data_IF_418619191258
#
_entry.id   IF_418619191258
#
_cell.length_a   1.000
_cell.length_b   1.000
_cell.length_c   1.000
_cell.angle_alpha   90.00
_cell.angle_beta   90.00
_cell.angle_gamma   90.00
#
_symmetry.space_group_name_H-M   'P 1'
#
loop_
_entity.id
_entity.type
_entity.pdbx_description
1 polymer ?
#
# COMPACT_ATOMS: atom_id res chain seq x y z
N UNK A 1 -3.39 2.45 -19.48
CA UNK A 1 -4.43 1.55 -18.95
C UNK A 1 -4.32 0.12 -19.07
N UNK A 2 -4.44 -0.85 -18.03
CA UNK A 2 -4.22 -2.27 -17.54
C UNK A 2 -6.06 -2.75 -18.03
N UNK A 3 -5.86 -3.84 -18.93
CA UNK A 3 -7.41 -4.42 -19.30
C UNK A 3 -7.89 -5.07 -17.63
N UNK A 4 -9.20 -4.73 -17.58
CA UNK A 4 -9.19 -4.69 -15.95
C UNK A 4 -9.68 -6.52 -16.36
N UNK A 5 -10.04 -6.92 -17.19
CA UNK A 5 -10.05 -8.70 -17.21
C UNK A 5 -8.87 -9.91 -16.70
N UNK A 6 -7.59 -8.70 -16.86
CA UNK A 6 -6.24 -9.00 -16.06
C UNK A 6 -6.16 -9.17 -14.93
N UNK A 7 -7.37 -8.54 -14.26
CA UNK A 7 -7.47 -8.30 -12.35
C UNK A 7 -8.18 -8.77 -12.19
N UNK A 8 -9.23 -9.80 -13.05
CA UNK A 8 -10.36 -10.62 -12.72
C UNK A 8 -10.05 -11.92 -12.44
N UNK A 9 -9.08 -12.59 -12.36
CA UNK A 9 -8.05 -14.04 -12.01
C UNK A 9 -7.26 -13.64 -10.83
N UNK A 10 -7.16 -13.02 -10.03
CA UNK A 10 -5.56 -13.55 -8.79
C UNK A 10 -6.36 -14.27 -7.92
N UNK A 11 -4.83 -15.00 -7.55
CA UNK A 11 -4.83 -16.40 -6.50
C UNK A 11 -5.86 -15.82 -5.16
N UNK A 12 -5.34 -14.40 -4.60
CA UNK A 12 -5.98 -13.83 -3.41
C UNK A 12 -5.53 -11.91 -3.81
N UNK A 13 -6.54 -11.78 -2.87
CA UNK A 13 -7.20 -10.34 -2.94
C UNK A 13 -7.08 -10.01 -1.51
N UNK A 14 -5.92 -8.84 -1.43
CA UNK A 14 -5.94 -8.28 -0.08
C UNK A 14 -6.39 -7.03 -0.35
N UNK A 15 -7.11 -6.58 1.15
CA UNK A 15 -8.06 -5.37 1.92
C UNK A 15 -7.27 -4.49 2.87
N UNK A 16 -6.09 -4.07 2.52
CA UNK A 16 -5.90 -3.30 3.22
C UNK A 16 -6.32 -1.99 4.47
N UNK A 17 -7.55 -1.47 3.65
CA UNK A 17 -8.22 -0.44 4.61
C UNK A 17 -10.29 -0.85 3.68
N UNK A 18 -10.95 -0.35 4.19
CA UNK A 18 -12.44 0.38 3.33
C UNK A 18 -12.90 1.51 2.98
N UNK A 19 -11.38 1.97 2.56
CA UNK A 19 -11.99 3.64 2.09
C UNK A 19 -12.38 3.18 0.42
N UNK A 20 -13.07 3.97 -0.11
CA UNK A 20 -13.58 4.31 -1.16
C UNK A 20 -12.49 4.33 -2.82
N UNK A 21 -11.59 4.47 -2.81
CA UNK A 21 -10.10 4.24 -3.33
C UNK A 21 -9.38 3.07 -3.30
N UNK A 22 -9.91 2.21 -2.18
CA UNK A 22 -9.33 1.08 -1.87
C UNK A 22 -10.07 -0.60 -2.17
N UNK A 23 -11.24 0.01 -1.56
CA UNK A 23 -12.35 -0.91 -1.99
C UNK A 23 -13.47 -0.37 -2.80
N UNK A 24 -13.27 -0.10 -3.48
CA UNK A 24 -14.89 0.96 -4.77
C UNK A 24 -16.22 -0.19 -4.68
N UNK A 25 -16.90 0.84 -5.38
CA UNK A 25 -17.98 -0.47 -6.05
C UNK A 25 -17.31 -1.14 -7.21
N UNK A 26 -17.20 -0.40 -7.96
CA UNK A 26 -16.49 -1.24 -8.64
C UNK A 26 -15.77 -2.62 -8.72
N UNK A 27 -14.99 -2.43 -7.84
CA UNK A 27 -14.13 -3.79 -7.00
C UNK A 27 -15.21 -4.63 -6.39
N UNK A 28 -16.06 -3.99 -6.14
CA UNK A 28 -17.59 -4.89 -4.83
C UNK A 28 -18.46 -5.61 -6.37
N UNK A 29 -18.46 -5.11 -7.53
CA UNK A 29 -19.44 -5.55 -8.66
C UNK A 29 -18.38 -6.36 -9.25
N UNK A 30 -17.33 -5.98 -9.59
CA UNK A 30 -17.10 -6.93 -11.26
C UNK A 30 -15.83 -8.30 -10.02
N UNK A 31 -14.83 -8.04 -9.16
CA UNK A 31 -14.47 -9.42 -8.68
C UNK A 31 -15.66 -9.63 -8.34
N UNK A 32 -14.94 -11.38 -9.28
CA UNK A 32 -15.42 -12.87 -9.06
C UNK A 32 -16.10 -12.72 -6.99
N UNK A 33 -17.48 -13.14 -6.69
CA UNK A 33 -17.50 -13.00 -5.26
C UNK A 33 -16.86 -14.77 -4.22
N UNK A 34 -16.32 -15.43 -5.17
CA UNK A 34 -15.30 -16.64 -4.87
C UNK A 34 -14.14 -16.54 -4.71
N UNK A 35 -13.53 -15.46 -4.56
CA UNK A 35 -11.59 -15.28 -4.81
C UNK A 35 -11.74 -15.10 -3.14
N UNK A 36 -10.54 -15.68 -2.66
CA UNK A 36 -10.27 -15.40 -1.40
C UNK A 36 -9.79 -14.15 -0.62
N UNK A 37 -10.60 -13.51 -0.17
CA UNK A 37 -10.84 -12.38 0.27
C UNK A 37 -9.66 -12.24 1.55
N UNK A 38 -8.41 -11.26 2.03
CA UNK A 38 -8.12 -11.37 2.92
C UNK A 38 -7.90 -9.83 3.63
N UNK A 39 -8.70 -9.62 4.91
CA UNK A 39 -9.09 -8.14 5.31
C UNK A 39 -8.17 -7.70 6.18
N UNK A 40 -7.93 -6.72 6.72
CA UNK A 40 -6.70 -6.34 8.07
C UNK A 40 -7.45 -6.91 9.15
N UNK A 41 -8.35 -7.34 9.18
CA UNK A 41 -9.17 -7.66 10.78
C UNK A 41 -10.61 -8.06 10.10
N UNK A 42 -11.47 -8.54 11.29
CA UNK A 42 -12.62 -9.57 11.70
C UNK A 42 -13.60 -8.16 10.69
N UNK A 43 -14.02 -6.91 11.53
CA UNK A 43 -14.57 -6.17 11.43
C UNK A 43 -14.97 -5.60 9.55
N UNK A 44 -13.83 -5.75 8.91
CA UNK A 44 -13.37 -5.83 7.80
C UNK A 44 -13.96 -6.80 6.99
N UNK A 45 -13.39 -7.43 7.48
CA UNK A 45 -13.95 -8.98 6.28
C UNK A 45 -15.91 -9.11 6.65
N UNK A 46 -16.14 -8.84 7.73
CA UNK A 46 -17.58 -8.20 7.74
C UNK A 46 -18.48 -8.14 6.94
N UNK A 47 -17.54 -6.29 6.83
CA UNK A 47 -18.61 -5.74 5.64
C UNK A 47 -17.83 -6.43 4.17
N UNK A 48 -17.21 -6.76 3.81
CA UNK A 48 -16.79 -7.55 2.59
C UNK A 48 -17.75 -8.60 2.54
N UNK A 49 -17.76 -9.60 3.36
CA UNK A 49 -18.91 -10.73 3.20
C UNK A 49 -20.66 -9.92 2.97
N UNK A 50 -20.75 -8.86 3.79
CA UNK A 50 -21.96 -8.05 3.42
C UNK A 50 -21.93 -7.87 1.65
N UNK A 51 -20.81 -7.57 1.33
CA UNK A 51 -20.88 -6.95 0.04
C UNK A 51 -21.41 -7.86 -1.13
N UNK A 52 -21.08 -9.25 -0.32
CA UNK A 52 -21.54 -10.86 -1.15
C UNK A 52 -20.32 -11.77 -1.15
N UNK A 53 -19.21 -11.39 -1.31
CA UNK A 53 -18.18 -11.85 -0.88
C UNK A 53 -18.19 -13.60 -0.12
N UNK A 54 -17.73 -14.66 -0.50
CA UNK A 54 -18.17 -16.14 0.09
C UNK A 54 -16.82 -16.33 0.69
N UNK A 55 -15.91 -16.16 0.26
CA UNK A 55 -14.56 -16.64 0.63
C UNK A 55 -13.39 -15.83 1.47
N UNK A 56 -14.13 -15.21 2.22
CA UNK A 56 -13.24 -13.85 3.42
C UNK A 56 -13.34 -14.52 4.49
N UNK A 57 -11.72 -14.11 4.78
CA UNK A 57 -11.06 -13.88 6.38
C UNK A 57 -10.28 -13.34 6.85
N UNK A 58 -9.88 -12.68 8.08
CA UNK A 58 -8.90 -11.55 8.34
C UNK A 58 -7.37 -11.84 7.88
N UNK A 59 -6.51 -11.13 7.83
CA UNK A 59 -5.03 -12.22 8.20
C UNK A 59 -4.01 -11.49 9.32
N UNK A 60 -4.74 -11.41 10.30
CA UNK A 60 -4.25 -10.15 11.64
C UNK A 60 -3.30 -10.62 11.97
N UNK A 61 -2.52 -12.17 11.74
CA UNK A 61 -1.47 -13.25 12.30
C UNK A 61 -1.02 -13.54 10.80
N UNK A 62 -1.18 -13.23 9.72
CA UNK A 62 -0.69 -13.43 8.46
C UNK A 62 -1.18 -14.80 7.79
N UNK A 63 -0.76 -14.59 6.77
CA UNK A 63 -1.18 -15.95 5.59
C UNK A 63 -0.30 -16.66 4.99
N UNK A 64 -0.30 -17.73 4.65
CA UNK A 64 0.53 -18.50 3.19
C UNK A 64 -0.79 -18.73 2.24
N UNK A 65 0.10 -18.35 1.06
CA UNK A 65 -0.79 -18.52 0.00
C UNK A 65 0.64 -19.30 -0.94
N UNK A 66 -0.18 -20.49 -1.20
CA UNK A 66 1.14 -21.54 -1.99
C UNK A 66 2.36 -21.11 -1.08
N UNK A 67 3.74 -21.01 -1.78
CA UNK A 67 5.01 -20.80 -1.05
C UNK A 67 5.44 -19.03 -0.70
N UNK A 68 3.86 -18.24 -1.03
CA UNK A 68 4.71 -16.82 -0.44
C UNK A 68 3.70 -16.94 1.04
N UNK A 69 4.92 -16.18 2.23
CA UNK A 69 4.16 -16.18 3.07
C UNK A 69 4.11 -14.13 3.36
N UNK A 70 2.47 -14.03 3.89
CA UNK A 70 2.46 -12.72 4.22
C UNK A 70 1.95 -12.13 5.02
N UNK A 71 2.53 -11.07 5.48
CA UNK A 71 2.50 -11.00 7.35
C UNK A 71 1.83 -9.48 7.20
N UNK A 72 1.22 -8.87 8.00
CA UNK A 72 0.48 -7.77 8.30
C UNK A 72 1.31 -7.11 9.04
N UNK A 73 1.46 -6.09 8.46
CA UNK A 73 2.02 -4.72 9.01
C UNK A 73 1.33 -3.39 9.22
N UNK A 74 1.09 -2.39 10.71
CA UNK A 74 0.47 -1.55 11.20
C UNK A 74 1.06 -0.31 10.24
N UNK A 75 0.62 0.54 10.25
CA UNK A 75 0.29 1.95 9.68
C UNK A 75 -0.27 3.06 10.56
N UNK A 76 -0.26 4.35 9.96
CA UNK A 76 -0.98 5.34 10.77
C UNK A 76 -0.88 6.51 9.63
N UNK A 77 -2.82 6.47 9.23
CA UNK A 77 -3.30 7.27 8.02
C UNK A 77 -3.16 8.70 8.32
N UNK A 78 -2.27 9.32 8.92
CA UNK A 78 -2.40 10.66 9.38
C UNK A 78 -2.05 10.95 10.62
N UNK A 79 -2.18 12.19 11.41
CA UNK A 79 -2.36 12.16 12.54
C UNK A 79 -3.66 13.58 13.22
N UNK A 80 -3.55 12.88 14.78
CA UNK A 80 -4.60 13.35 15.60
C UNK A 80 -5.82 13.49 15.20
N UNK A 81 -7.16 13.82 15.14
CA UNK A 81 -8.56 13.78 15.38
C UNK A 81 -8.64 13.53 13.45
N UNK A 82 -7.85 13.89 12.38
CA UNK A 82 -8.01 13.15 11.19
C UNK A 82 -7.43 11.73 11.34
N UNK A 83 -6.61 11.35 11.78
CA UNK A 83 -5.92 10.01 11.63
C UNK A 83 -6.79 9.05 12.76
N UNK A 84 -7.32 9.72 13.72
CA UNK A 84 -8.28 9.27 14.09
C UNK A 84 -9.39 8.81 13.66
N UNK A 85 -10.06 9.45 12.79
CA UNK A 85 -10.92 9.62 11.60
C UNK A 85 -10.79 8.57 10.69
N UNK A 86 -9.53 8.06 10.01
CA UNK A 86 -9.37 7.54 8.75
C UNK A 86 -9.30 6.32 9.86
N UNK A 87 -8.77 5.80 10.75
CA UNK A 87 -8.91 4.90 11.03
C UNK A 87 -7.91 3.49 11.00
N UNK A 88 -7.41 2.61 10.80
CA UNK A 88 -6.86 1.11 11.45
C UNK A 88 -6.35 1.55 9.89
N UNK A 89 -5.35 1.10 9.29
CA UNK A 89 -4.96 0.54 8.10
C UNK A 89 -3.96 -0.25 8.38
N UNK A 90 -3.44 -1.08 7.28
CA UNK A 90 -2.41 -2.38 7.01
C UNK A 90 -1.44 -1.85 6.32
N UNK A 91 -0.47 -2.24 6.26
CA UNK A 91 0.85 -2.62 5.16
C UNK A 91 0.71 -4.17 4.91
N UNK A 92 1.28 -4.32 4.04
CA UNK A 92 1.95 -6.23 3.70
C UNK A 92 3.55 -6.45 3.68
N UNK A 93 3.91 -7.53 4.16
CA UNK A 93 4.85 -8.04 3.88
C UNK A 93 4.81 -9.30 3.23
N UNK A 94 5.33 -9.29 1.67
CA UNK A 94 5.35 -10.63 1.22
C UNK A 94 6.68 -11.31 0.98
N UNK A 95 6.89 -12.62 1.48
CA UNK A 95 8.39 -13.04 1.42
C UNK A 95 8.43 -14.43 0.99
N UNK A 96 9.13 -15.09 0.21
CA UNK A 96 9.59 -16.02 -0.72
C UNK A 96 10.74 -16.50 -0.67
N UNK A 97 11.04 -17.67 -0.58
CA UNK A 97 12.50 -18.41 -0.59
C UNK A 97 13.42 -18.18 -1.64
N UNK A 98 12.70 -17.79 -3.34
CA UNK A 98 13.91 -17.60 -4.25
C UNK A 98 13.27 -16.69 -4.79
N UNK A 99 12.13 -15.38 -4.01
CA UNK A 99 11.90 -13.79 -4.38
C UNK A 99 12.79 -12.85 -3.30
N UNK A 100 12.92 -11.88 -4.32
CA UNK A 100 12.75 -10.47 -3.09
C UNK A 100 12.25 -10.25 -2.09
N UNK A 101 12.33 -9.92 -1.18
CA UNK A 101 11.03 -9.71 -0.17
C UNK A 101 10.52 -8.06 -0.34
N UNK A 102 8.99 -8.15 -0.78
CA UNK A 102 8.44 -7.11 -1.02
C UNK A 102 7.72 -6.50 0.14
N UNK A 103 7.76 -5.46 0.30
CA UNK A 103 6.81 -4.53 1.46
C UNK A 103 5.85 -3.31 0.71
N UNK A 104 4.49 -3.71 0.79
CA UNK A 104 3.74 -2.66 0.45
C UNK A 104 2.88 -1.80 1.65
N UNK A 105 3.89 -0.79 1.65
CA UNK A 105 3.13 -0.23 2.87
C UNK A 105 1.35 0.12 3.21
N UNK A 106 1.19 0.85 2.16
CA UNK A 106 0.02 0.59 2.17
C UNK A 106 -0.53 2.53 2.28
N UNK A 107 -1.66 2.61 2.47
CA UNK A 107 -1.77 4.40 3.33
C UNK A 107 -1.59 4.65 4.33
N UNK A 108 -0.35 5.23 4.79
CA UNK A 108 0.67 5.45 6.03
C UNK A 108 1.23 6.84 5.65
N UNK A 109 1.41 7.61 6.75
CA UNK A 109 2.58 8.44 6.96
C UNK A 109 3.70 7.62 7.14
N UNK A 110 4.91 8.37 7.22
CA UNK A 110 6.27 7.76 8.02
C UNK A 110 5.75 7.54 9.42
N UNK A 111 5.79 6.56 10.29
CA UNK A 111 5.62 6.12 11.35
C UNK A 111 6.19 4.68 12.18
N UNK A 112 6.22 5.09 13.35
CA UNK A 112 6.68 3.56 14.47
C UNK A 112 6.45 1.90 13.23
N UNK A 113 5.43 2.00 13.08
CA UNK A 113 4.93 0.55 12.47
C UNK A 113 5.85 0.31 10.73
N UNK A 114 5.76 1.48 10.26
CA UNK A 114 7.02 1.44 9.03
C UNK A 114 8.01 1.13 9.46
N UNK A 115 9.19 1.48 10.49
CA UNK A 115 10.01 1.64 10.65
C UNK A 115 10.44 0.27 11.59
N UNK A 116 9.65 -0.17 12.06
CA UNK A 116 9.65 -1.82 12.74
C UNK A 116 9.42 -2.31 11.77
N UNK A 117 8.14 -2.45 10.86
CA UNK A 117 8.46 -3.38 9.51
C UNK A 117 9.65 -3.04 8.46
N UNK A 118 10.33 -2.17 8.18
CA UNK A 118 11.75 -1.74 7.88
C UNK A 118 12.58 -3.04 8.26
N UNK A 119 12.82 -2.81 9.80
CA UNK A 119 14.05 -3.07 10.11
C UNK A 119 13.66 -5.08 10.89
N UNK A 120 12.40 -5.14 11.06
CA UNK A 120 12.18 -6.82 11.12
C UNK A 120 12.14 -7.61 9.64
N UNK A 121 11.75 -7.20 8.78
CA UNK A 121 11.42 -7.86 7.47
C UNK A 121 12.48 -7.65 6.35
N UNK A 122 13.26 -6.35 6.66
CA UNK A 122 14.76 -5.88 5.86
C UNK A 122 14.04 -6.31 4.51
N UNK A 123 13.70 -5.56 3.99
CA UNK A 123 12.61 -5.85 2.58
C UNK A 123 13.43 -5.46 1.50
N UNK A 124 13.77 -5.99 -0.01
CA UNK A 124 14.48 -5.66 -0.57
C UNK A 124 13.64 -4.45 -1.85
N UNK A 125 12.64 -4.72 -1.55
CA UNK A 125 11.49 -3.91 -2.36
C UNK A 125 10.41 -3.19 -1.60
N UNK A 126 10.15 -2.24 -1.64
CA UNK A 126 9.09 -1.20 -0.88
C UNK A 126 8.07 -0.21 -1.72
N UNK A 127 7.35 -0.72 -1.84
CA UNK A 127 5.79 0.26 -2.23
C UNK A 127 5.33 1.24 -1.29
N UNK A 128 5.46 2.72 -1.92
CA UNK A 128 4.51 3.48 -0.65
C UNK A 128 4.16 4.71 -1.48
N UNK A 129 2.87 4.84 -0.46
CA UNK A 129 1.83 5.55 -0.78
C UNK A 129 2.20 6.74 -0.87
N UNK A 130 2.80 7.20 -1.81
CA UNK A 130 3.40 9.36 -1.94
C UNK A 130 2.62 10.13 -2.47
N UNK A 131 0.97 10.38 -2.33
CA UNK A 131 0.72 11.36 -3.17
C UNK A 131 0.45 12.61 -2.32
N UNK A 132 1.12 12.46 -1.02
CA UNK A 132 0.82 13.31 0.63
C UNK A 132 -0.59 13.98 0.13
N UNK A 133 -1.50 12.93 0.37
CA UNK A 133 -2.95 13.18 0.37
C UNK A 133 -3.53 14.34 1.79
N UNK A 134 -3.94 14.35 1.05
CA UNK A 134 -4.48 16.08 2.36
C UNK A 134 -5.85 16.46 2.28
N UNK A 135 -6.61 16.65 3.24
CA UNK A 135 -7.66 17.44 3.41
C UNK A 135 -7.52 18.93 3.44
N UNK A 136 -8.66 19.56 3.34
CA UNK A 136 -8.45 21.47 3.28
C UNK A 136 -7.84 21.54 4.45
N UNK A 137 -7.52 21.03 5.86
CA UNK A 137 -6.99 21.37 6.90
C UNK A 137 -6.47 19.82 7.80
N UNK A 138 -5.11 20.47 7.94
CA UNK A 138 -4.58 19.14 8.77
C UNK A 138 -3.16 19.07 7.97
N UNK A 139 -2.31 17.90 7.97
CA UNK A 139 -1.26 17.35 8.12
C UNK A 139 -1.90 16.41 7.03
N UNK A 140 -0.74 15.81 5.64
CA UNK A 140 -0.62 14.97 5.11
C UNK A 140 -1.35 13.15 5.74
N UNK A 141 -2.10 13.28 5.35
CA UNK A 141 -2.46 11.27 4.94
C UNK A 141 -1.92 10.17 4.67
N UNK A 142 -1.22 10.20 3.42
CA UNK A 142 -0.23 9.92 3.02
C UNK A 142 1.50 10.05 3.09
N UNK A 143 2.38 9.41 2.66
CA UNK A 143 3.75 9.81 2.92
C UNK A 143 4.16 11.28 1.94
N UNK A 144 4.67 11.69 2.42
CA UNK A 144 5.57 13.02 1.47
C UNK A 144 6.43 12.78 1.06
N UNK A 145 6.99 13.72 0.59
CA UNK A 145 8.66 13.81 -0.04
C UNK A 145 9.63 13.59 1.61
N UNK A 146 8.98 14.23 2.40
CA UNK A 146 10.09 14.27 3.66
C UNK A 146 9.89 12.68 4.51
N UNK A 147 8.82 11.78 4.00
CA UNK A 147 8.45 10.61 4.48
C UNK A 147 9.46 9.77 3.82
N UNK A 148 9.60 10.14 2.20
CA UNK A 148 10.65 9.24 1.31
C UNK A 148 11.58 9.08 1.82
N UNK A 149 12.35 10.45 2.26
CA UNK A 149 13.82 10.09 2.27
C UNK A 149 13.96 9.24 3.97
N UNK A 150 13.41 9.46 5.16
CA UNK A 150 13.35 8.88 6.43
C UNK A 150 13.28 7.48 5.85
N UNK A 151 11.90 6.34 4.63
CA UNK A 151 11.68 5.16 3.77
C UNK A 151 13.10 5.03 3.90
N UNK A 152 14.26 5.74 3.24
CA UNK A 152 15.42 5.67 2.13
C UNK A 152 16.34 5.66 3.01
N UNK A 153 16.41 6.26 4.20
CA UNK A 153 16.99 6.54 5.46
C UNK A 153 17.02 4.95 6.17
N UNK A 154 16.08 4.63 6.23
CA UNK A 154 16.29 3.19 6.98
C UNK A 154 15.96 1.98 6.33
N UNK A 155 16.07 2.35 5.01
CA UNK A 155 16.15 1.16 3.57
C UNK A 155 16.73 1.71 2.54
N UNK A 156 18.12 1.78 2.95
CA UNK A 156 19.17 2.46 2.14
C UNK A 156 19.64 1.57 0.68
N UNK A 157 19.38 0.17 0.77
CA UNK A 157 19.88 -0.57 -0.27
C UNK A 157 18.38 -1.25 -1.01
N UNK A 158 17.17 -1.09 -0.25
CA UNK A 158 15.59 -1.04 -0.80
C UNK A 158 15.84 -0.53 -2.21
N UNK A 159 14.94 -0.97 -3.02
CA UNK A 159 14.01 -0.25 -4.33
C UNK A 159 12.82 0.42 -3.60
N UNK A 160 12.71 1.67 -4.17
CA UNK A 160 11.04 2.45 -3.22
C UNK A 160 10.95 2.09 -4.51
N UNK A 161 9.52 1.88 -4.40
CA UNK A 161 8.42 2.08 -5.59
C UNK A 161 7.30 3.20 -4.78
N UNK A 162 7.47 4.12 -5.82
CA UNK A 162 6.04 5.40 -5.15
C UNK A 162 4.84 5.17 -6.12
N UNK A 163 4.06 4.94 -5.85
CA UNK A 163 2.29 4.84 -6.14
C UNK A 163 1.37 5.85 -5.18
N UNK A 164 0.27 5.49 -5.62
CA UNK A 164 -0.86 6.97 -5.28
C UNK A 164 -0.74 7.78 -5.27
N UNK A 165 -0.37 8.54 -6.08
CA UNK A 165 -0.30 9.61 -6.66
C UNK A 165 -1.61 10.38 -7.89
N UNK A 166 -1.40 11.46 -8.20
CA UNK A 166 -2.42 11.87 -9.01
C UNK A 166 -4.07 11.31 -9.61
N UNK A 167 -3.94 10.30 -9.54
CA UNK A 167 -5.05 9.24 -9.42
C UNK A 167 -6.34 9.49 -8.77
N UNK A 168 -6.02 10.28 -7.36
CA UNK A 168 -6.76 10.50 -6.41
C UNK A 168 -7.04 11.92 -6.47
N UNK A 169 -7.62 12.83 -6.15
CA UNK A 169 -7.77 14.42 -6.52
C UNK A 169 -7.16 15.02 -4.78
N UNK A 170 -7.29 14.27 -4.20
CA UNK A 170 -6.94 14.96 -2.85
C UNK A 170 -5.14 14.84 -2.47
N UNK A 171 -4.40 13.82 -3.44
CA UNK A 171 -3.03 13.54 -3.66
C UNK A 171 -2.53 15.08 -3.74
N UNK A 172 -1.58 15.91 -3.08
CA UNK A 172 -0.81 16.79 -3.61
C UNK A 172 0.21 16.64 -4.48
N UNK A 173 1.12 15.76 -4.46
CA UNK A 173 2.13 15.40 -4.76
C UNK A 173 2.28 14.67 -6.13
N UNK A 174 3.16 14.98 -7.56
CA UNK A 174 2.75 14.19 -8.83
C UNK A 174 4.13 13.43 -8.96
N UNK A 175 3.93 12.81 -10.01
CA UNK A 175 5.24 12.15 -10.43
C UNK A 175 6.21 13.42 -10.98
N UNK A 176 6.24 14.19 -11.37
CA UNK A 176 7.20 16.06 -12.05
C UNK A 176 7.46 16.35 -10.92
N UNK A 177 6.74 16.49 -9.58
CA UNK A 177 7.06 17.02 -8.00
C UNK A 177 8.09 15.75 -7.58
N UNK A 178 7.86 14.94 -7.30
CA UNK A 178 8.80 13.77 -6.46
C UNK A 178 10.08 13.60 -7.38
N UNK A 179 9.99 13.48 -8.49
CA UNK A 179 11.24 13.44 -9.71
C UNK A 179 12.06 14.54 -9.44
N UNK A 180 12.25 15.63 -9.42
CA UNK A 180 12.71 16.86 -8.92
C UNK A 180 13.44 16.97 -8.18
N UNK A 181 12.74 16.35 -6.95
CA UNK A 181 13.10 16.49 -5.52
C UNK A 181 13.90 15.22 -5.41
N UNK A 182 13.99 14.03 -5.61
CA UNK A 182 14.64 13.32 -5.81
C UNK A 182 15.86 13.59 -6.62
N UNK A 183 15.85 14.05 -7.28
CA UNK A 183 16.68 14.69 -8.03
C UNK A 183 17.56 15.61 -7.44
N UNK A 184 17.22 16.26 -6.90
CA UNK A 184 17.85 17.60 -5.76
C UNK A 184 18.61 17.16 -4.58
N UNK A 185 18.05 16.02 -4.07
CA UNK A 185 18.77 15.26 -3.47
C UNK A 185 19.41 13.96 -3.71
N UNK A 186 20.40 13.81 -4.65
CA UNK A 186 20.82 12.46 -6.09
C UNK A 186 20.35 11.38 -5.12
N UNK A 187 19.38 10.97 -5.02
CA UNK A 187 18.07 9.94 -4.74
C UNK A 187 18.01 9.04 -5.96
N UNK A 188 17.82 9.54 -6.93
CA UNK A 188 17.09 8.88 -8.07
C UNK A 188 17.00 7.79 -8.63
N UNK A 189 18.77 7.33 -8.51
CA UNK A 189 18.98 5.58 -8.66
C UNK A 189 18.00 4.59 -7.16
N UNK A 190 17.82 5.19 -5.74
CA UNK A 190 16.76 4.41 -5.46
C UNK A 190 15.48 4.39 -5.36
N UNK A 191 15.10 5.10 -6.52
CA UNK A 191 13.66 5.19 -6.26
C UNK A 191 12.73 4.85 -7.74
N UNK A 192 11.62 3.95 -7.87
CA UNK A 192 10.80 4.07 -9.21
C UNK A 192 9.45 4.75 -9.17
N UNK A 193 9.06 5.64 -9.85
CA UNK A 193 7.97 6.31 -10.33
C UNK A 193 7.35 5.93 -11.14
N UNK A 194 6.68 4.42 -11.69
CA UNK A 194 6.01 3.98 -12.52
C UNK A 194 5.12 4.90 -13.21
N UNK A 195 4.42 4.99 -14.39
CA UNK A 195 3.87 5.05 -15.32
C UNK A 195 2.35 4.44 -14.67
N UNK A 196 1.08 4.46 -15.03
CA UNK A 196 -0.27 4.58 -14.84
C UNK A 196 -0.25 2.88 -15.97
N UNK A 197 -0.17 1.26 -15.57
CA UNK A 197 -0.04 0.60 -16.01
C UNK A 197 1.62 0.31 -16.20
N UNK A 198 2.25 0.62 -15.90
CA UNK A 198 3.76 -0.04 -16.41
C UNK A 198 3.82 -0.98 -15.56
N UNK A 199 4.80 -2.11 -16.18
CA UNK A 199 4.94 -3.21 -15.42
C UNK A 199 6.73 -3.30 -15.27
N UNK A 200 7.20 -3.67 -14.27
CA UNK A 200 8.47 -3.60 -13.41
C UNK A 200 8.94 -4.83 -13.40
N UNK A 201 9.83 -5.80 -13.68
CA UNK A 201 10.75 -7.15 -13.42
C UNK A 201 11.86 -6.52 -12.55
N UNK A 202 11.74 -7.35 -11.47
CA UNK A 202 13.12 -7.26 -10.60
C UNK A 202 14.02 -8.45 -10.27
#
# INVERSE_FOLDING_TARGET
>A
PVDVKTLLDPDAVFVTHLHADHFDDAAKQFLPKHLPFYAQQEEDARQIREAGFTNVSSFDSGVTIGDIQVHRTGGQHGVGEIGERMGHVSGLVLTHPDEPTLYIAGDTIWCDEVAHAIEQHTPDIIVVNSGAAQFLTGEPITMSQRDLLAVHEAAAEATIIVSHLESVNHCLLRRDMIADFLAAFHLSAHFLIPEDGETMSF
#
